data_IF_934882898859
#
_entry.id   IF_934882898859
#
_cell.length_a   1.000
_cell.length_b   1.000
_cell.length_c   1.000
_cell.angle_alpha   90.00
_cell.angle_beta   90.00
_cell.angle_gamma   90.00
#
_symmetry.space_group_name_H-M   'P 1'
#
loop_
_entity.id
_entity.type
_entity.pdbx_description
1 polymer ?
#
# COMPACT_ATOMS: atom_id res chain seq x y z
N UNK A 1 -52.35 29.19 16.65
CA UNK A 1 -52.06 28.59 17.74
C UNK A 1 -52.60 27.44 18.11
N UNK A 2 -51.67 25.79 18.17
CA UNK A 2 -50.45 25.80 18.62
C UNK A 2 -49.43 25.49 17.53
N UNK A 3 -48.13 26.13 17.95
CA UNK A 3 -47.27 25.59 18.74
C UNK A 3 -46.39 24.42 19.04
N UNK A 4 -44.88 24.21 18.63
CA UNK A 4 -43.81 23.69 18.81
C UNK A 4 -43.63 21.98 18.99
N UNK A 5 -43.10 21.35 18.56
CA UNK A 5 -42.10 20.13 19.01
C UNK A 5 -41.14 19.42 19.13
N UNK A 6 -40.22 20.16 19.08
CA UNK A 6 -38.64 19.62 19.34
C UNK A 6 -38.81 17.84 19.16
N UNK A 7 -37.86 17.74 18.54
CA UNK A 7 -37.26 16.03 18.76
C UNK A 7 -35.70 16.08 18.51
N UNK A 8 -34.68 16.40 19.34
CA UNK A 8 -33.52 16.10 20.22
C UNK A 8 -33.60 15.07 20.78
N UNK A 9 -33.26 13.46 20.28
CA UNK A 9 -32.75 12.69 20.68
C UNK A 9 -31.68 11.90 20.12
N UNK A 10 -30.18 12.82 20.62
CA UNK A 10 -29.97 11.71 21.23
C UNK A 10 -29.75 10.11 21.33
N UNK A 11 -28.79 9.64 20.48
CA UNK A 11 -28.61 8.07 20.03
C UNK A 11 -27.19 8.04 21.01
N UNK A 12 -27.03 7.82 22.08
CA UNK A 12 -25.94 7.03 22.56
C UNK A 12 -26.31 5.64 22.55
N UNK A 13 -25.20 4.69 22.29
CA UNK A 13 -24.26 3.51 23.34
C UNK A 13 -24.86 1.98 22.22
N UNK A 14 -23.94 1.38 21.73
CA UNK A 14 -23.41 0.28 22.11
C UNK A 14 -24.08 -0.88 21.22
N UNK A 15 -23.05 -1.72 20.10
CA UNK A 15 -22.76 -2.43 19.65
C UNK A 15 -21.45 -3.32 20.71
N UNK A 16 -22.04 -4.43 21.35
CA UNK A 16 -21.25 -5.36 21.71
C UNK A 16 -20.65 -6.16 21.13
N UNK A 17 -19.33 -6.63 21.04
CA UNK A 17 -18.65 -7.58 20.21
C UNK A 17 -18.69 -8.92 21.00
N UNK A 18 -19.41 -9.86 20.00
CA UNK A 18 -19.47 -11.09 20.73
C UNK A 18 -18.14 -12.21 20.86
N UNK A 19 -17.48 -12.16 22.13
CA UNK A 19 -16.36 -12.97 22.33
C UNK A 19 -16.55 -14.24 22.20
N UNK A 20 -16.49 -14.74 21.12
CA UNK A 20 -16.25 -16.97 21.36
C UNK A 20 -14.94 -17.48 21.10
N UNK A 21 -14.29 -17.56 21.77
CA UNK A 21 -13.68 -19.09 21.98
C UNK A 21 -12.43 -19.32 21.45
N UNK A 22 -11.32 -19.40 21.58
CA UNK A 22 -9.95 -20.18 21.08
C UNK A 22 -10.21 -21.81 21.39
N UNK A 23 -10.03 -22.26 20.27
CA UNK A 23 -9.96 -23.65 20.18
C UNK A 23 -8.62 -24.23 20.32
N UNK A 24 -7.65 -24.28 20.96
CA UNK A 24 -6.58 -24.98 21.07
C UNK A 24 -6.44 -26.19 21.03
N UNK A 25 -6.20 -26.43 18.98
CA UNK A 25 -6.01 -27.93 18.80
C UNK A 25 -4.50 -28.33 19.44
N UNK A 26 -4.04 -29.01 20.05
CA UNK A 26 -2.79 -29.78 20.66
C UNK A 26 -2.85 -30.75 19.63
N UNK A 27 -2.10 -31.01 18.64
CA UNK A 27 -1.16 -32.40 17.87
C UNK A 27 -0.24 -32.49 18.47
N UNK A 28 -0.39 -33.18 18.73
CA UNK A 28 1.02 -34.28 19.75
C UNK A 28 2.03 -34.93 18.47
N UNK A 29 2.91 -34.09 18.69
CA UNK A 29 4.21 -35.31 18.62
C UNK A 29 4.13 -36.74 18.11
N UNK A 30 4.23 -37.44 16.89
CA UNK A 30 4.92 -38.86 17.00
C UNK A 30 6.51 -38.57 16.09
N UNK A 31 7.43 -38.57 17.24
CA UNK A 31 8.96 -38.99 16.45
C UNK A 31 8.30 -40.26 16.24
N UNK A 32 8.81 -41.01 14.63
CA UNK A 32 9.91 -42.34 14.19
C UNK A 32 11.09 -41.71 14.10
N UNK A 33 12.15 -41.92 14.81
CA UNK A 33 13.66 -42.52 14.51
C UNK A 33 13.56 -43.71 14.35
N UNK A 34 14.62 -44.01 13.14
CA UNK A 34 14.94 -45.03 12.45
C UNK A 34 16.55 -44.74 12.58
N UNK A 35 17.14 -45.03 13.19
CA UNK A 35 18.08 -44.82 13.63
C UNK A 35 18.74 -46.57 12.22
N UNK A 36 19.77 -46.12 11.26
CA UNK A 36 20.23 -46.63 10.96
C UNK A 36 21.79 -46.66 10.28
N UNK A 37 22.76 -46.60 11.44
CA UNK A 37 24.36 -46.61 10.97
C UNK A 37 24.88 -47.92 10.66
N UNK A 38 25.97 -47.73 9.45
CA UNK A 38 26.85 -48.03 8.92
C UNK A 38 27.15 -48.09 7.51
N UNK A 39 27.81 -47.63 6.34
CA UNK A 39 29.25 -47.64 7.00
C UNK A 39 30.39 -47.06 6.56
N UNK A 40 31.61 -46.98 6.76
CA UNK A 40 32.29 -46.17 6.35
C UNK A 40 33.06 -46.51 5.52
N UNK A 41 32.98 -45.89 4.17
CA UNK A 41 33.96 -46.04 3.09
C UNK A 41 34.30 -44.28 2.60
N UNK A 42 35.54 -43.80 2.90
CA UNK A 42 36.29 -43.15 2.26
C UNK A 42 35.97 -43.17 0.95
N UNK A 43 36.02 -41.97 0.20
CA UNK A 43 35.85 -41.78 -1.19
C UNK A 43 36.30 -40.19 -1.05
N UNK A 44 37.34 -39.87 -1.34
CA UNK A 44 38.00 -38.33 -2.26
C UNK A 44 37.60 -38.49 -3.89
N UNK A 45 36.03 -37.19 -3.27
CA UNK A 45 35.79 -37.10 -4.36
C UNK A 45 36.42 -35.57 -4.66
N UNK A 46 36.59 -34.64 -5.77
CA UNK A 46 37.75 -33.37 -6.04
C UNK A 46 36.44 -32.47 -5.83
N UNK A 47 36.30 -31.42 -4.69
CA UNK A 47 35.42 -30.22 -4.77
C UNK A 47 35.56 -29.26 -6.21
N UNK A 48 34.77 -29.74 -7.44
CA UNK A 48 34.40 -29.15 -7.89
C UNK A 48 33.31 -27.76 -7.49
N UNK A 49 34.15 -26.50 -7.38
CA UNK A 49 33.40 -25.63 -7.31
C UNK A 49 32.31 -25.45 -8.38
N UNK A 50 31.34 -25.96 -8.71
CA UNK A 50 30.42 -25.78 -9.55
C UNK A 50 29.35 -24.71 -8.96
N UNK A 51 29.99 -23.29 -9.44
CA UNK A 51 29.18 -22.09 -9.01
C UNK A 51 28.05 -22.34 -10.03
N UNK A 52 26.64 -22.64 -9.33
CA UNK A 52 25.22 -22.55 -9.91
C UNK A 52 25.09 -21.13 -10.20
N UNK A 53 24.67 -21.10 -11.17
CA UNK A 53 24.07 -19.09 -11.19
C UNK A 53 22.92 -18.43 -10.47
N UNK A 54 23.42 -18.38 -9.23
CA UNK A 54 22.04 -17.88 -9.12
C UNK A 54 21.50 -17.04 -9.52
N UNK A 55 20.17 -17.18 -10.31
CA UNK A 55 19.41 -16.23 -10.87
C UNK A 55 19.75 -14.35 -9.93
N UNK A 56 20.78 -13.60 -10.18
CA UNK A 56 20.48 -12.38 -9.41
C UNK A 56 19.02 -11.79 -9.55
N UNK A 57 18.52 -12.09 -8.79
CA UNK A 57 17.25 -11.46 -8.58
C UNK A 57 17.61 -9.50 -7.74
N UNK A 58 17.08 -9.10 -8.78
CA UNK A 58 17.13 -7.67 -8.84
C UNK A 58 16.53 -6.84 -8.17
N UNK A 59 17.06 -6.68 -7.06
CA UNK A 59 16.49 -6.09 -5.41
C UNK A 59 15.73 -4.75 -6.29
N UNK A 60 14.64 -4.77 -6.41
CA UNK A 60 13.64 -3.55 -7.21
C UNK A 60 14.21 -2.58 -5.69
N UNK A 61 14.00 -1.31 -6.11
CA UNK A 61 14.21 -0.14 -5.09
C UNK A 61 13.26 0.01 -4.87
N UNK A 62 12.58 0.19 -3.51
CA UNK A 62 11.29 0.67 -2.94
C UNK A 62 10.84 2.61 -3.63
N UNK A 63 11.59 2.96 -3.79
CA UNK A 63 11.69 4.14 -4.60
C UNK A 63 11.48 4.38 -6.21
N UNK A 64 11.63 3.19 -6.70
CA UNK A 64 11.50 2.83 -8.13
C UNK A 64 10.15 2.25 -8.45
N UNK A 65 9.46 1.52 -7.54
CA UNK A 65 8.23 1.03 -7.61
C UNK A 65 7.43 2.22 -7.29
N UNK A 66 7.90 3.09 -6.50
CA UNK A 66 6.86 4.15 -5.76
C UNK A 66 7.03 5.65 -7.29
N UNK A 67 8.11 5.41 -8.08
CA UNK A 67 8.12 6.52 -8.43
C UNK A 67 7.11 6.28 -10.15
N UNK A 68 7.58 4.25 -10.53
CA UNK A 68 6.47 4.04 -11.35
C UNK A 68 5.03 3.91 -11.11
N UNK A 69 4.59 3.74 -9.77
CA UNK A 69 3.26 3.78 -9.62
C UNK A 69 2.48 5.25 -9.90
N UNK A 70 3.20 6.20 -9.31
CA UNK A 70 2.29 7.67 -9.21
C UNK A 70 2.81 8.17 -10.36
N UNK A 71 3.76 8.25 -11.45
CA UNK A 71 3.94 8.61 -12.42
C UNK A 71 2.98 8.19 -13.88
N UNK A 72 2.87 6.60 -13.54
CA UNK A 72 2.13 5.81 -14.33
C UNK A 72 0.30 6.39 -14.00
N UNK A 73 -0.09 6.92 -12.20
CA UNK A 73 -1.28 7.17 -12.70
C UNK A 73 -0.98 8.91 -13.34
N UNK A 74 0.13 9.88 -13.31
CA UNK A 74 -0.23 11.02 -13.65
C UNK A 74 -0.06 11.17 -15.34
N UNK A 75 0.13 9.75 -15.53
CA UNK A 75 -0.10 8.91 -17.79
C UNK A 75 -1.61 8.57 -17.27
N UNK A 76 -2.19 8.58 -16.78
CA UNK A 76 -3.75 8.25 -16.98
C UNK A 76 -4.39 9.44 -16.69
N UNK A 77 -3.96 10.32 -15.64
CA UNK A 77 -4.44 11.37 -15.76
C UNK A 77 -4.57 12.44 -16.95
N UNK A 78 -3.09 12.58 -17.25
CA UNK A 78 -2.55 13.32 -18.68
C UNK A 78 -3.75 13.06 -20.09
N UNK A 79 -4.32 11.45 -19.72
CA UNK A 79 -5.00 11.13 -20.87
C UNK A 79 -6.39 12.27 -21.62
N UNK A 80 -6.15 12.45 -22.91
CA UNK A 80 -7.41 13.13 -23.08
C UNK A 80 -8.92 12.68 -23.29
N UNK A 81 -8.72 11.40 -23.12
CA UNK A 81 -9.73 10.37 -23.34
C UNK A 81 -9.62 8.87 -22.63
N UNK A 82 -10.50 8.45 -21.83
CA UNK A 82 -10.90 7.13 -21.40
C UNK A 82 -9.22 6.99 -20.14
N UNK A 83 -9.28 8.14 -19.41
CA UNK A 83 -8.78 7.93 -17.97
C UNK A 83 -9.40 7.25 -17.27
N UNK A 84 -8.84 6.19 -16.15
CA UNK A 84 -9.50 5.22 -15.29
C UNK A 84 -9.94 6.28 -14.02
N UNK A 85 -11.08 5.92 -13.65
CA UNK A 85 -11.27 6.57 -12.40
C UNK A 85 -10.45 6.48 -11.15
N UNK A 86 -9.68 7.29 -10.51
CA UNK A 86 -8.33 6.85 -9.28
C UNK A 86 -8.89 5.83 -8.83
N UNK A 87 -9.98 4.46 -8.62
CA UNK A 87 -10.03 3.59 -7.96
C UNK A 87 -10.22 2.37 -8.44
N UNK A 88 -10.50 2.81 -9.91
CA UNK A 88 -10.60 2.07 -11.10
C UNK A 88 -9.13 1.66 -11.41
N UNK A 89 -8.44 2.76 -11.46
CA UNK A 89 -6.90 2.85 -11.55
C UNK A 89 -5.98 2.02 -10.64
N UNK A 90 -6.03 2.43 -9.43
CA UNK A 90 -5.20 1.77 -8.54
C UNK A 90 -5.60 0.80 -8.39
N UNK A 91 -6.91 -0.54 -8.11
CA UNK A 91 -7.35 -1.45 -8.48
C UNK A 91 -6.86 -2.56 -9.79
N UNK A 92 -6.60 -1.75 -10.89
CA UNK A 92 -5.86 -2.46 -12.20
C UNK A 92 -4.10 -2.23 -11.63
N UNK A 93 -3.45 -1.67 -11.11
CA UNK A 93 -2.36 -1.65 -10.57
C UNK A 93 -1.68 -2.51 -9.64
N UNK A 94 -1.22 -3.99 -10.25
CA UNK A 94 -0.21 -4.69 -9.76
C UNK A 94 0.85 -4.29 -8.64
N UNK A 95 1.34 -2.70 -8.58
CA UNK A 95 2.14 -2.56 -7.68
C UNK A 95 1.54 -1.91 -6.42
N UNK A 96 0.67 -2.32 -6.58
CA UNK A 96 -0.69 -1.72 -4.93
C UNK A 96 -1.22 -3.07 -4.46
N UNK A 97 -1.05 -2.74 -2.66
CA UNK A 97 -1.74 -3.65 -1.75
C UNK A 97 -2.75 -4.24 -1.85
N UNK A 98 -3.33 -5.25 -1.47
CA UNK A 98 -4.90 -4.80 -1.20
C UNK A 98 -5.80 -4.19 -0.09
N UNK A 99 -4.79 -3.71 0.80
CA UNK A 99 -5.43 -2.97 2.02
C UNK A 99 -4.92 -1.77 1.26
N UNK A 100 -4.43 -1.08 0.40
CA UNK A 100 -4.34 -0.26 -0.05
C UNK A 100 -5.55 0.23 -1.31
N UNK A 101 -6.12 -1.20 -2.45
CA UNK A 101 -6.94 -0.45 -2.99
C UNK A 101 -8.67 -0.63 -1.89
N UNK A 102 -8.21 -1.09 -0.78
CA UNK A 102 -10.02 -1.40 -0.03
C UNK A 102 -9.86 0.16 0.97
N UNK A 103 -8.41 0.71 1.24
CA UNK A 103 -8.76 1.97 1.92
C UNK A 103 -9.14 3.22 0.62
N UNK A 104 -8.62 2.87 -0.10
CA UNK A 104 -9.00 4.13 -1.21
C UNK A 104 -10.52 3.50 -1.70
N UNK A 105 -10.91 2.68 -1.72
CA UNK A 105 -12.14 2.25 -1.95
C UNK A 105 -13.30 3.01 -0.68
N UNK A 106 -13.09 2.20 0.29
CA UNK A 106 -13.64 3.20 1.57
C UNK A 106 -13.87 4.77 1.95
N UNK A 107 -12.65 5.25 1.81
CA UNK A 107 -12.08 6.74 1.76
C UNK A 107 -13.05 7.03 0.85
N UNK A 108 -13.66 6.80 -0.73
CA UNK A 108 -14.14 7.06 -1.86
C UNK A 108 -15.73 7.18 -1.66
N UNK A 109 -16.05 6.16 -0.82
CA UNK A 109 -17.50 5.50 -0.72
C UNK A 109 -18.28 6.02 0.26
N UNK A 110 -17.08 6.40 1.45
CA UNK A 110 -17.94 7.43 2.69
C UNK A 110 -17.88 8.92 2.47
N UNK A 111 -16.90 9.11 1.18
CA UNK A 111 -17.03 10.49 1.09
C UNK A 111 -18.16 10.57 0.03
N UNK A 112 -18.82 10.13 -0.71
CA UNK A 112 -19.98 9.87 -1.76
C UNK A 112 -21.25 9.78 -0.15
N UNK A 113 -21.08 8.83 0.33
CA UNK A 113 -22.07 8.84 1.24
C UNK A 113 -22.30 10.06 2.16
N UNK A 114 -21.84 10.78 2.94
CA UNK A 114 -21.54 12.04 3.10
C UNK A 114 -21.90 13.18 2.47
N UNK A 115 -21.67 13.38 1.16
CA UNK A 115 -21.79 14.23 0.23
C UNK A 115 -22.40 13.24 -1.17
N UNK A 116 -23.32 13.52 -1.68
CA UNK A 116 -23.62 12.48 -2.96
C UNK A 116 -23.11 12.93 -4.01
N UNK A 117 -23.70 14.58 -3.66
CA UNK A 117 -23.04 15.39 -5.26
C UNK A 117 -21.62 15.62 -5.20
N UNK A 118 -20.98 15.78 -4.39
CA UNK A 118 -19.62 16.43 -4.49
C UNK A 118 -18.69 14.93 -4.38
N UNK A 119 -18.79 14.27 -3.50
CA UNK A 119 -18.12 12.92 -3.08
C UNK A 119 -16.29 13.54 -2.35
N UNK A 120 -15.66 13.08 -3.05
CA UNK A 120 -14.28 13.79 -2.82
C UNK A 120 -14.01 14.97 -3.33
N UNK A 121 -13.73 16.18 -2.90
CA UNK A 121 -13.08 17.55 -3.29
C UNK A 121 -11.55 17.96 -3.88
N UNK A 122 -11.16 16.50 -3.75
CA UNK A 122 -9.67 16.70 -4.59
C UNK A 122 -9.14 15.26 -4.84
N UNK A 123 -8.66 15.13 -5.25
CA UNK A 123 -7.88 13.81 -5.56
C UNK A 123 -6.86 13.05 -4.98
N UNK A 124 -7.51 11.96 -4.04
CA UNK A 124 -6.82 11.08 -2.71
C UNK A 124 -5.47 10.89 -2.90
N UNK A 125 -4.91 10.60 -3.92
CA UNK A 125 -3.49 10.05 -4.07
C UNK A 125 -2.40 11.00 -4.46
N UNK A 126 -2.76 12.02 -4.74
CA UNK A 126 -2.37 13.65 -4.76
C UNK A 126 -2.30 14.46 -3.88
N UNK A 127 -3.33 14.21 -3.13
CA UNK A 127 -4.02 14.96 -1.78
C UNK A 127 -3.90 16.75 -1.86
N UNK A 128 -4.34 16.97 -3.65
CA UNK A 128 -4.80 18.19 -4.10
C UNK A 128 -5.20 17.72 -4.84
N UNK A 129 -6.55 19.20 -5.42
CA UNK A 129 -7.15 19.50 -6.94
C UNK A 129 -6.23 19.46 -7.89
N UNK A 130 -5.44 19.39 -8.24
CA UNK A 130 -4.09 19.90 -9.22
C UNK A 130 -2.60 19.03 -9.04
N UNK A 131 -1.97 18.68 -9.96
CA UNK A 131 -0.92 17.83 -9.90
C UNK A 131 0.14 18.33 -11.17
N UNK A 132 1.74 17.74 -10.75
CA UNK A 132 2.80 17.97 -11.75
C UNK A 132 2.18 17.41 -13.17
N UNK A 133 1.79 17.68 -13.90
CA UNK A 133 1.51 17.00 -15.41
C UNK A 133 2.67 16.57 -15.85
N UNK A 134 3.83 16.60 -15.90
CA UNK A 134 5.64 16.04 -16.17
C UNK A 134 5.78 15.25 -15.45
N UNK A 135 5.10 15.23 -14.18
CA UNK A 135 5.15 14.02 -13.41
C UNK A 135 6.21 14.01 -11.76
N UNK A 136 6.51 13.18 -11.53
CA UNK A 136 7.77 13.27 -9.92
C UNK A 136 8.60 12.50 -10.09
N UNK A 137 9.36 12.97 -9.39
CA UNK A 137 10.76 12.55 -9.17
C UNK A 137 11.51 12.15 -7.36
N UNK A 138 12.16 11.49 -7.31
CA UNK A 138 12.68 11.06 -5.82
C UNK A 138 13.07 12.08 -5.43
N UNK A 139 12.34 12.87 -4.26
CA UNK A 139 13.13 13.54 -3.14
C UNK A 139 14.02 13.02 -1.99
N UNK A 140 13.12 11.82 -1.55
CA UNK A 140 14.17 11.09 -0.13
C UNK A 140 13.24 9.97 0.13
N UNK A 141 14.18 9.08 0.71
CA UNK A 141 13.37 7.62 1.08
C UNK A 141 13.49 7.91 2.32
N UNK A 142 12.92 7.96 3.61
CA UNK A 142 12.38 8.06 4.95
C UNK A 142 12.55 6.73 5.76
N UNK A 143 12.67 6.79 6.95
CA UNK A 143 12.70 5.80 7.82
C UNK A 143 12.62 4.03 7.37
N UNK A 144 14.05 3.49 6.81
CA UNK A 144 14.28 2.16 6.82
C UNK A 144 13.99 1.50 5.58
N UNK A 145 13.37 2.83 4.91
CA UNK A 145 12.79 1.99 3.30
C UNK A 145 11.41 1.98 3.08
N UNK A 146 10.67 2.26 4.62
CA UNK A 146 8.93 2.41 3.80
C UNK A 146 8.34 3.32 3.76
N UNK A 147 9.40 4.64 3.63
CA UNK A 147 8.34 5.61 3.01
C UNK A 147 9.03 6.39 2.50
N UNK A 148 8.80 6.29 0.98
CA UNK A 148 9.26 7.50 -0.37
C UNK A 148 8.48 8.06 -0.29
N UNK A 149 9.66 9.71 -0.32
CA UNK A 149 8.94 11.10 -0.69
C UNK A 149 9.23 11.07 -2.22
N UNK A 150 8.49 11.64 -2.62
CA UNK A 150 8.45 12.32 -4.41
C UNK A 150 7.86 13.73 -4.52
N UNK A 151 8.29 14.46 -5.71
CA UNK A 151 8.47 15.61 -5.61
C UNK A 151 8.01 15.83 -6.92
N UNK A 152 7.21 17.05 -7.34
CA UNK A 152 6.94 17.72 -8.61
C UNK A 152 8.14 17.79 -9.35
N UNK A 153 8.17 17.07 -10.95
CA UNK A 153 8.86 17.98 -11.80
C UNK A 153 8.41 19.36 -12.50
N UNK A 154 9.47 19.79 -12.43
CA UNK A 154 9.35 21.47 -12.90
C UNK A 154 9.88 22.42 -11.58
N UNK A 155 10.00 23.45 -12.29
CA UNK A 155 10.31 24.70 -10.80
C UNK A 155 9.06 24.88 -10.21
N UNK A 156 8.05 24.97 -10.93
CA UNK A 156 6.47 25.46 -10.18
C UNK A 156 6.07 24.13 -9.35
N UNK A 157 6.68 23.09 -9.85
CA UNK A 157 6.25 22.38 -9.02
C UNK A 157 6.95 21.50 -7.84
N UNK A 158 7.89 22.63 -7.39
CA UNK A 158 8.91 22.37 -6.37
C UNK A 158 8.91 21.86 -5.03
N UNK A 159 7.75 22.12 -4.39
CA UNK A 159 7.34 22.20 -3.12
C UNK A 159 6.28 21.08 -3.14
N UNK A 160 5.57 20.66 -4.26
CA UNK A 160 4.68 19.74 -4.36
C UNK A 160 5.17 18.34 -3.82
N UNK A 161 5.08 17.75 -2.91
CA UNK A 161 5.87 16.55 -2.09
C UNK A 161 4.41 15.43 -1.82
N UNK A 162 5.04 14.62 -2.01
CA UNK A 162 3.84 13.37 -1.73
C UNK A 162 4.87 12.24 -1.00
N UNK A 163 4.23 11.87 0.36
CA UNK A 163 4.57 10.40 0.72
C UNK A 163 4.13 9.34 0.27
N UNK A 164 4.38 8.09 -0.13
CA UNK A 164 4.18 7.12 -0.23
C UNK A 164 4.33 6.30 0.64
N UNK A 165 3.63 5.14 1.13
CA UNK A 165 4.33 4.18 2.30
C UNK A 165 4.15 2.74 1.21
N UNK A 166 5.93 2.50 1.69
CA UNK A 166 5.90 0.88 0.84
C UNK A 166 6.33 -0.05 1.47
N UNK A 167 5.77 -0.92 1.10
CA UNK A 167 5.29 -2.61 2.08
C UNK A 167 6.46 -3.69 1.31
N UNK A 168 6.97 -4.62 1.66
CA UNK A 168 7.58 -5.49 1.02
C UNK A 168 6.51 -6.78 1.21
N UNK A 169 6.39 -7.55 0.00
CA UNK A 169 5.66 -8.97 0.10
C UNK A 169 6.59 -9.72 -0.72
N UNK A 170 7.26 -10.36 -0.02
CA UNK A 170 8.65 -11.53 -0.38
C UNK A 170 9.75 -10.69 -0.67
N UNK A 171 9.86 -10.82 -2.26
CA UNK A 171 10.91 -9.97 -2.43
C UNK A 171 10.96 -8.62 -3.47
N UNK A 172 9.41 -8.57 -3.70
CA UNK A 172 8.49 -7.28 -3.88
C UNK A 172 8.23 -6.58 -3.10
N UNK A 173 8.43 -5.02 -3.59
CA UNK A 173 8.12 -3.64 -2.98
C UNK A 173 6.38 -3.66 -3.65
N UNK A 174 5.91 -3.22 -2.40
CA UNK A 174 4.03 -2.43 -2.86
C UNK A 174 3.74 -1.39 -2.20
N UNK A 175 3.48 -0.64 -3.28
CA UNK A 175 3.03 0.58 -2.63
C UNK A 175 1.31 0.15 -1.55
N UNK A 176 1.57 0.45 -0.30
CA UNK A 176 0.50 0.56 0.67
C UNK A 176 -0.19 1.44 1.26
N UNK A 177 0.26 2.55 0.67
CA UNK A 177 -0.67 4.12 0.71
C UNK A 177 0.61 5.21 -0.28
N UNK A 178 -0.82 6.40 -0.47
CA UNK A 178 -0.02 7.70 -1.05
C UNK A 178 -1.35 8.36 -1.05
N UNK A 179 -0.21 9.80 -0.68
CA UNK A 179 -1.33 10.97 -0.64
C UNK A 179 -1.62 11.08 1.12
N UNK A 180 -3.27 11.14 0.88
CA UNK A 180 -3.79 11.10 1.86
C UNK A 180 -4.22 9.56 2.41
N UNK A 181 -4.21 8.48 1.67
CA UNK A 181 -4.79 7.22 1.39
C UNK A 181 -3.39 6.43 2.58
N UNK A 182 -3.79 5.79 3.41
CA UNK A 182 -3.07 4.94 4.17
C UNK A 182 -1.56 5.29 4.72
N UNK A 183 -1.36 6.35 4.65
CA UNK A 183 -0.38 6.96 5.04
C UNK A 183 -0.78 7.62 6.88
N UNK A 184 0.21 7.54 7.63
CA UNK A 184 -0.64 8.15 8.80
C UNK A 184 -0.43 9.47 8.25
N UNK A 185 -0.67 10.44 9.59
CA UNK A 185 -0.37 11.96 9.44
C UNK A 185 0.65 12.24 9.29
N UNK A 186 1.26 11.86 10.66
CA UNK A 186 2.51 12.21 11.12
C UNK A 186 3.39 11.71 9.83
N UNK A 187 3.67 11.32 9.08
CA UNK A 187 3.97 11.00 7.65
C UNK A 187 3.75 11.56 6.23
N UNK A 188 2.78 12.52 6.10
CA UNK A 188 2.46 12.95 5.55
C UNK A 188 3.54 14.04 5.40
N UNK A 189 3.56 14.76 4.05
CA UNK A 189 4.08 16.40 3.91
C UNK A 189 3.48 16.72 4.60
N UNK A 190 3.68 17.72 5.28
CA UNK A 190 2.89 19.00 5.25
C UNK A 190 2.57 20.16 4.23
N UNK A 191 1.11 20.12 4.00
CA UNK A 191 0.94 21.31 2.59
C UNK A 191 0.91 22.64 3.49
#
# INVERSE_FOLDING_TARGET
MPTEGKWRKQWKIWWAMPKNKTNTLVFAAVLLAAASCGQHTDSQLVKEKVSVPQPVASSEKASNVALTFINAYVTNCNKEQGALRVTEWVNSSKLATAGFKAALKKTVDDAYAEDPELGLDADPLFDAQDYPDKGFELDSVADKANYVVVRGKGKEWADFKLTLKMVTAGTHWLVDGCGNINVPVAKRVAR
#
